data_IF_399490849033
#
_entry.id   IF_399490849033
#
_cell.length_a   1.000
_cell.length_b   1.000
_cell.length_c   1.000
_cell.angle_alpha   90.00
_cell.angle_beta   90.00
_cell.angle_gamma   90.00
#
_symmetry.space_group_name_H-M   'P 1'
#
loop_
_entity.id
_entity.type
_entity.pdbx_description
1 polymer ?
#
# COMPACT_ATOMS: atom_id res chain seq x y z
N UNK A 1 16.30 11.07 40.01
CA UNK A 1 15.95 9.98 39.15
C UNK A 1 15.31 10.52 37.99
N UNK A 2 15.30 10.54 36.64
CA UNK A 2 14.60 10.72 35.77
C UNK A 2 13.90 9.06 35.37
N UNK A 3 12.68 9.17 35.35
CA UNK A 3 11.99 7.83 35.43
C UNK A 3 11.79 7.70 34.00
N UNK A 4 12.14 6.99 33.04
CA UNK A 4 12.15 6.68 31.94
C UNK A 4 10.74 6.69 31.27
N UNK A 5 10.31 7.06 30.34
CA UNK A 5 9.04 6.99 29.73
C UNK A 5 8.65 5.67 29.74
N UNK A 6 7.73 5.04 30.05
CA UNK A 6 6.92 4.10 30.18
C UNK A 6 7.44 3.18 28.50
N UNK A 7 7.82 1.86 28.40
CA UNK A 7 8.08 1.07 27.16
C UNK A 7 6.23 1.74 26.49
N UNK A 8 6.35 1.92 24.80
CA UNK A 8 4.74 1.38 24.52
C UNK A 8 4.86 0.02 24.32
N UNK A 9 3.67 -0.31 24.81
CA UNK A 9 3.42 -2.20 24.64
C UNK A 9 3.27 -2.07 23.43
N UNK A 10 4.21 -3.67 22.85
CA UNK A 10 3.97 -3.89 21.56
C UNK A 10 2.81 -3.94 20.60
N UNK A 11 2.63 -3.34 19.86
CA UNK A 11 1.46 -3.07 19.17
C UNK A 11 0.74 -4.74 19.09
N UNK A 12 -0.32 -5.22 18.91
CA UNK A 12 -1.30 -6.18 19.26
C UNK A 12 -1.13 -6.21 17.29
N UNK A 13 -0.54 -6.21 16.56
CA UNK A 13 -0.80 -6.35 15.22
C UNK A 13 -0.45 -8.17 14.68
N UNK A 14 -0.32 -8.86 15.60
CA UNK A 14 0.01 -10.34 15.34
C UNK A 14 -1.68 -10.76 15.08
N UNK A 15 -2.77 -10.62 15.47
CA UNK A 15 -4.24 -10.80 15.48
C UNK A 15 -5.28 -10.04 14.56
N UNK A 16 -5.00 -8.76 15.17
CA UNK A 16 -5.46 -6.99 13.84
C UNK A 16 -5.09 -8.20 12.31
N UNK A 17 -5.83 -7.46 11.71
CA UNK A 17 -5.40 -7.09 10.23
C UNK A 17 -5.70 -5.73 10.18
N UNK A 18 -4.81 -4.37 10.75
CA UNK A 18 -4.86 -3.40 10.88
C UNK A 18 -4.89 -2.75 9.74
N UNK A 19 -4.05 -2.99 8.12
CA UNK A 19 -3.75 -2.34 6.72
C UNK A 19 -4.38 -3.07 6.03
N UNK A 20 -5.25 -1.80 5.87
CA UNK A 20 -6.13 -2.52 4.57
C UNK A 20 -5.65 -1.81 3.12
N UNK A 21 -5.35 -2.65 2.10
CA UNK A 21 -5.02 -2.10 1.14
C UNK A 21 -6.47 -1.68 0.35
N UNK A 22 -6.17 -0.67 -0.61
CA UNK A 22 -7.39 -0.17 -1.11
C UNK A 22 -6.91 0.01 -2.41
N UNK A 23 -7.42 -0.14 -3.43
CA UNK A 23 -6.97 0.02 -4.85
C UNK A 23 -7.88 0.71 -6.05
N UNK A 24 -7.75 1.96 -6.56
CA UNK A 24 -8.49 2.79 -7.55
C UNK A 24 -8.02 2.66 -8.79
N UNK A 25 -8.59 2.47 -9.45
CA UNK A 25 -8.41 2.32 -10.87
C UNK A 25 -9.19 3.17 -11.83
N UNK A 26 -8.90 4.42 -12.63
CA UNK A 26 -9.76 5.45 -13.53
C UNK A 26 -9.15 5.36 -14.76
N UNK A 27 -9.99 5.62 -15.65
CA UNK A 27 -9.45 5.94 -17.01
C UNK A 27 -7.97 6.27 -17.48
N UNK A 28 -7.62 7.35 -16.30
CA UNK A 28 -6.60 7.89 -16.14
C UNK A 28 -4.93 7.62 -15.53
N UNK A 29 -5.77 6.90 -14.33
CA UNK A 29 -5.11 6.83 -13.55
C UNK A 29 -4.84 6.04 -12.29
N UNK A 30 -3.70 5.35 -11.96
CA UNK A 30 -3.74 4.27 -11.20
C UNK A 30 -3.46 4.94 -9.24
N UNK A 31 -4.42 4.29 -8.68
CA UNK A 31 -4.29 4.93 -7.33
C UNK A 31 -3.71 4.03 -6.24
N UNK A 32 -3.18 3.48 -4.73
CA UNK A 32 -3.23 2.66 -4.06
C UNK A 32 -3.11 3.28 -2.46
N UNK A 33 -3.80 2.89 -1.57
CA UNK A 33 -3.29 3.23 -0.35
C UNK A 33 -3.43 2.43 0.82
N UNK A 34 -2.98 2.20 1.67
CA UNK A 34 -2.63 1.77 2.48
C UNK A 34 -3.64 2.22 4.16
N UNK A 35 -4.19 1.88 4.33
CA UNK A 35 -5.75 2.51 5.69
C UNK A 35 -5.68 1.53 7.03
N UNK A 36 -4.74 2.47 7.65
CA UNK A 36 -5.07 1.63 9.23
C UNK A 36 -6.58 1.41 10.04
N UNK A 37 -7.22 0.55 10.06
CA UNK A 37 -8.39 0.82 10.50
C UNK A 37 -8.95 1.30 11.45
N UNK A 38 -8.07 0.87 12.38
CA UNK A 38 -8.40 1.68 14.05
C UNK A 38 -8.90 3.10 14.37
N UNK A 39 -7.36 3.49 13.12
CA UNK A 39 -7.46 4.89 13.18
C UNK A 39 -7.73 5.64 12.14
N UNK A 40 -8.43 5.03 11.46
CA UNK A 40 -8.91 5.65 9.79
C UNK A 40 -7.85 5.86 9.19
N UNK A 41 -6.98 6.48 9.44
CA UNK A 41 -5.44 7.15 9.44
C UNK A 41 -5.18 6.82 7.91
N UNK A 42 -4.34 6.94 6.90
CA UNK A 42 -3.94 6.71 5.63
C UNK A 42 -2.52 6.63 6.29
N UNK A 43 -1.84 5.20 6.63
CA UNK A 43 -0.45 4.63 6.48
C UNK A 43 0.51 5.15 5.47
N UNK A 44 -0.17 4.85 3.77
CA UNK A 44 1.09 4.87 3.32
C UNK A 44 -0.21 5.43 1.75
N UNK A 45 0.34 5.79 0.85
CA UNK A 45 -0.24 6.20 -0.37
C UNK A 45 0.97 5.99 -1.55
N UNK A 46 0.24 5.75 -2.59
CA UNK A 46 1.30 6.21 -3.95
C UNK A 46 0.17 5.94 -4.80
N UNK A 47 -0.06 7.43 -5.90
CA UNK A 47 -0.49 7.28 -7.15
C UNK A 47 0.08 8.55 -8.08
N UNK A 48 -0.40 7.48 -9.44
CA UNK A 48 0.30 8.16 -10.60
C UNK A 48 0.28 9.53 -10.67
N UNK A 49 -0.81 10.09 -10.02
CA UNK A 49 -1.29 11.93 -9.97
C UNK A 49 0.18 12.76 -9.14
N UNK A 50 0.77 11.65 -8.49
CA UNK A 50 2.23 12.27 -7.79
C UNK A 50 2.71 12.92 -8.63
N UNK A 51 3.06 14.08 -8.05
CA UNK A 51 3.71 15.38 -8.82
C UNK A 51 4.96 14.41 -9.64
N UNK A 52 5.90 14.36 -8.18
CA UNK A 52 7.46 13.69 -8.67
C UNK A 52 7.30 12.31 -9.31
N UNK A 53 6.04 11.75 -9.51
CA UNK A 53 5.94 10.15 -10.41
C UNK A 53 5.18 10.62 -11.86
N UNK A 54 4.63 11.64 -11.69
CA UNK A 54 4.32 12.13 -13.36
C UNK A 54 4.64 12.30 -14.17
N UNK A 55 6.01 12.71 -14.01
CA UNK A 55 7.78 13.16 -14.65
C UNK A 55 7.86 12.21 -15.26
N UNK A 56 8.09 10.98 -14.27
CA UNK A 56 8.96 9.83 -14.43
C UNK A 56 8.06 8.86 -15.33
N UNK A 57 7.05 8.57 -15.66
CA UNK A 57 6.03 8.09 -15.61
C UNK A 57 5.44 8.18 -17.50
N UNK A 58 6.07 7.51 -18.39
CA UNK A 58 5.50 7.55 -19.45
C UNK A 58 3.95 6.80 -19.95
N UNK A 59 3.83 6.22 -19.04
CA UNK A 59 1.91 5.86 -18.82
C UNK A 59 1.85 6.28 -18.01
N UNK A 60 0.34 6.66 -17.33
CA UNK A 60 -0.39 6.60 -16.39
C UNK A 60 -1.21 6.03 -16.00
N UNK A 61 -1.54 4.51 -16.43
CA UNK A 61 -3.25 3.66 -16.43
C UNK A 61 -2.67 2.61 -16.73
N UNK A 62 -0.99 2.39 -17.40
CA UNK A 62 -1.14 1.09 -17.88
C UNK A 62 -0.43 -0.18 -16.59
N UNK A 63 -0.15 -1.37 -17.30
CA UNK A 63 -0.11 -2.43 -16.36
C UNK A 63 1.35 -2.09 -15.71
N UNK A 64 1.91 -1.33 -16.76
CA UNK A 64 3.22 -1.11 -16.78
C UNK A 64 3.40 -0.46 -15.36
N UNK A 65 2.70 0.64 -15.37
CA UNK A 65 2.00 2.13 -14.22
C UNK A 65 2.02 1.68 -12.96
N UNK A 66 0.92 0.53 -12.97
CA UNK A 66 0.18 -0.18 -11.79
C UNK A 66 1.30 -0.88 -10.79
N UNK A 67 2.33 -1.52 -12.23
CA UNK A 67 3.58 -2.46 -11.35
C UNK A 67 4.51 -1.39 -10.78
N UNK A 68 4.85 0.01 -11.27
CA UNK A 68 5.61 0.80 -10.68
C UNK A 68 4.79 1.35 -9.44
N UNK A 69 3.87 1.35 -9.58
CA UNK A 69 3.21 2.18 -8.50
C UNK A 69 2.58 1.11 -6.47
N UNK A 70 3.00 -0.12 -7.29
CA UNK A 70 2.88 -1.26 -6.08
C UNK A 70 4.18 -1.19 -5.68
N UNK A 71 5.12 -1.31 -6.22
CA UNK A 71 6.79 -1.43 -5.74
C UNK A 71 7.04 0.18 -4.97
N UNK A 72 6.64 1.31 -5.80
CA UNK A 72 7.08 2.50 -5.14
C UNK A 72 6.52 2.65 -3.59
N UNK A 73 5.09 1.82 -2.99
CA UNK A 73 3.73 1.82 -2.09
C UNK A 73 4.73 0.70 -1.60
N UNK A 74 5.39 -0.12 -1.89
CA UNK A 74 6.38 -1.32 -1.56
C UNK A 74 7.60 -0.74 -0.32
N UNK A 75 8.50 -0.40 -0.96
CA UNK A 75 9.50 0.72 -0.54
C UNK A 75 8.72 1.76 0.35
N UNK A 76 7.53 2.36 0.14
CA UNK A 76 7.46 3.30 1.35
C UNK A 76 6.62 2.36 2.81
N UNK A 77 5.98 1.51 2.11
CA UNK A 77 5.64 0.35 3.81
C UNK A 77 6.66 0.10 4.67
N UNK A 78 7.82 -0.97 3.98
CA UNK A 78 8.93 -1.03 4.43
C UNK A 78 9.90 -0.09 5.48
N UNK A 79 9.87 1.41 4.90
CA UNK A 79 10.50 2.32 5.38
C UNK A 79 9.25 2.86 6.44
N UNK A 80 7.91 2.46 6.72
CA UNK A 80 7.19 2.54 7.93
C UNK A 80 7.01 0.93 8.77
N UNK A 81 7.78 0.51 8.54
CA UNK A 81 7.85 -0.93 9.37
C UNK A 81 6.82 -1.55 9.32
N UNK A 82 5.67 -1.82 8.19
CA UNK A 82 4.66 -2.21 8.21
C UNK A 82 4.74 -3.92 7.49
N UNK A 83 4.77 -4.70 8.40
CA UNK A 83 5.34 -5.68 7.61
C UNK A 83 4.14 -6.26 6.45
N UNK A 84 2.71 -6.23 6.97
CA UNK A 84 1.49 -7.24 6.81
C UNK A 84 0.57 -6.12 6.06
N UNK A 85 -0.02 -6.47 5.29
CA UNK A 85 -1.35 -5.48 4.21
C UNK A 85 -2.10 -6.61 4.30
N UNK A 86 -3.36 -6.47 4.57
CA UNK A 86 -4.50 -7.24 4.05
C UNK A 86 -4.90 -6.59 2.91
N UNK A 87 -5.13 -7.43 1.68
CA UNK A 87 -6.21 -6.45 0.31
C UNK A 87 -7.78 -7.04 0.43
N UNK A 88 -8.39 -5.49 0.16
CA UNK A 88 -9.52 -5.48 0.24
C UNK A 88 -9.93 -5.00 -0.99
N UNK A 89 -10.68 -6.25 -1.93
CA UNK A 89 -11.00 -5.80 -3.20
C UNK A 89 -12.66 -6.00 -3.77
N UNK A 90 -13.09 -4.95 -4.18
CA UNK A 90 -14.37 -4.29 -4.28
C UNK A 90 -15.09 -5.83 -5.18
N UNK A 91 -16.66 -6.09 -5.05
CA UNK A 91 -16.81 -7.22 -5.91
C UNK A 91 -16.73 -6.80 -7.22
N UNK A 92 -16.47 -5.65 -8.16
CA UNK A 92 -16.42 -5.86 -9.61
C UNK A 92 -14.65 -6.10 -9.89
N UNK A 93 -13.76 -6.14 -8.83
CA UNK A 93 -12.08 -5.89 -8.92
C UNK A 93 -12.19 -7.57 -8.66
N UNK A 94 -11.65 -8.36 -9.66
CA UNK A 94 -11.15 -9.65 -9.49
C UNK A 94 -9.63 -9.49 -10.10
N UNK A 95 -9.21 -10.80 -9.19
CA UNK A 95 -7.54 -10.04 -9.58
C UNK A 95 -6.95 -10.69 -10.90
N UNK A 96 -6.92 -9.52 -11.72
CA UNK A 96 -6.48 -9.67 -13.13
C UNK A 96 -5.95 -8.60 -13.33
N UNK A 97 -5.01 -8.85 -14.34
CA UNK A 97 -4.42 -7.24 -15.15
C UNK A 97 -4.07 -6.62 -14.40
N UNK A 98 -4.37 -4.93 -14.20
CA UNK A 98 -3.99 -4.19 -13.22
C UNK A 98 -3.90 -4.45 -11.42
N UNK A 99 -4.94 -5.18 -11.51
CA UNK A 99 -5.12 -5.36 -9.89
C UNK A 99 -3.73 -6.64 -9.83
N UNK A 100 -3.93 -7.77 -10.31
CA UNK A 100 -2.62 -8.69 -10.31
C UNK A 100 -0.92 -7.81 -10.21
N UNK A 101 -1.15 -7.06 -11.35
CA UNK A 101 0.58 -6.13 -10.66
C UNK A 101 0.82 -5.74 -9.78
N UNK A 102 -0.03 -4.55 -9.10
CA UNK A 102 0.31 -4.06 -8.13
C UNK A 102 0.57 -4.88 -7.03
N UNK A 103 -0.34 -6.14 -6.65
CA UNK A 103 -0.25 -7.04 -5.70
C UNK A 103 1.06 -7.87 -6.08
N UNK A 104 0.96 -8.55 -6.70
CA UNK A 104 2.63 -8.74 -7.54
C UNK A 104 3.55 -8.07 -7.21
N UNK A 105 3.54 -6.85 -7.87
CA UNK A 105 4.58 -5.55 -7.21
C UNK A 105 5.23 -5.77 -5.72
N UNK A 106 3.97 -5.75 -4.54
CA UNK A 106 3.96 -5.46 -3.37
C UNK A 106 4.40 -6.85 -2.91
N UNK A 107 4.65 -8.11 -3.18
CA UNK A 107 4.83 -9.62 -2.96
C UNK A 107 6.25 -9.37 -3.59
N UNK A 108 6.79 -8.76 -4.24
CA UNK A 108 7.96 -8.75 -4.63
C UNK A 108 8.90 -7.58 -3.58
N UNK A 109 8.41 -6.73 -3.29
CA UNK A 109 9.17 -5.70 -2.34
C UNK A 109 9.17 -6.64 -0.90
N UNK A 110 8.53 -7.60 -0.51
CA UNK A 110 8.61 -8.63 0.98
C UNK A 110 7.87 -7.98 1.92
N UNK A 111 6.72 -7.63 1.12
CA UNK A 111 5.39 -7.54 2.03
C UNK A 111 4.36 -8.32 2.40
N UNK A 112 4.01 -9.38 3.61
CA UNK A 112 3.24 -10.22 3.56
C UNK A 112 1.91 -10.12 3.21
N UNK A 113 1.08 -10.33 2.26
CA UNK A 113 -0.38 -10.08 2.45
C UNK A 113 -1.14 -11.64 3.19
N UNK A 114 -2.35 -10.83 3.58
CA UNK A 114 -3.30 -11.47 4.39
C UNK A 114 -4.41 -11.38 3.97
#
# INVERSE_FOLDING_TARGET
>A
MVIPPPVRPPRVVKFLKPYVLKMHFTNKYVSAQVIHAPTATVASAASSQEKALRTSMESTQDVAAAAKIGKILGERLLLKEIPAVSVFLKREQKYHGKIKAVIDSLRDAGIKLL
#
